data_IF_260559849084
#
_entry.id   IF_260559849084
#
_cell.length_a   1.000
_cell.length_b   1.000
_cell.length_c   1.000
_cell.angle_alpha   90.00
_cell.angle_beta   90.00
_cell.angle_gamma   90.00
#
_symmetry.space_group_name_H-M   'P 1'
#
loop_
_entity.id
_entity.type
_entity.pdbx_description
1 polymer ?
#
# COMPACT_ATOMS: atom_id res chain seq x y z
N UNK A 1 -10.91 -34.97 -16.88
CA UNK A 1 -10.67 -33.69 -16.34
C UNK A 1 -10.56 -32.41 -17.57
N UNK A 2 -11.76 -31.22 -17.60
CA UNK A 2 -11.58 -30.27 -18.48
C UNK A 2 -10.26 -29.55 -18.20
N UNK A 3 -9.42 -29.04 -19.07
CA UNK A 3 -8.14 -28.12 -18.53
C UNK A 3 -9.17 -27.11 -19.01
N UNK A 4 -10.16 -25.99 -18.15
CA UNK A 4 -10.45 -25.23 -17.81
C UNK A 4 -9.28 -23.99 -18.08
N UNK A 5 -8.66 -23.98 -18.90
CA UNK A 5 -7.91 -23.22 -19.31
C UNK A 5 -8.30 -21.83 -18.84
N UNK A 6 -7.30 -21.35 -17.57
CA UNK A 6 -7.70 -19.77 -17.15
C UNK A 6 -7.88 -19.01 -18.28
N UNK A 7 -8.38 -18.52 -18.70
CA UNK A 7 -8.70 -17.17 -19.33
C UNK A 7 -8.20 -16.34 -18.61
N UNK A 8 -7.13 -15.56 -18.40
CA UNK A 8 -6.64 -14.09 -18.04
C UNK A 8 -7.94 -12.91 -18.13
N UNK A 9 -8.13 -12.09 -17.02
CA UNK A 9 -9.64 -11.16 -16.49
C UNK A 9 -8.86 -10.25 -16.39
N UNK A 10 -9.20 -8.92 -17.11
CA UNK A 10 -8.73 -7.55 -16.06
C UNK A 10 -9.28 -7.43 -14.71
N UNK A 11 -7.92 -7.08 -13.90
CA UNK A 11 -8.69 -6.85 -12.61
C UNK A 11 -7.99 -5.40 -12.17
N UNK A 12 -9.01 -4.78 -11.10
CA UNK A 12 -8.58 -3.97 -10.24
C UNK A 12 -7.95 -3.61 -9.15
N UNK A 13 -6.81 -2.81 -8.61
CA UNK A 13 -5.94 -2.84 -7.29
C UNK A 13 -5.92 -1.70 -6.82
N UNK A 14 -6.67 -1.71 -5.70
CA UNK A 14 -6.01 -0.20 -4.98
C UNK A 14 -5.26 -0.79 -3.96
N UNK A 15 -4.25 0.04 -4.33
CA UNK A 15 -3.08 -0.06 -3.34
C UNK A 15 -2.80 0.95 -2.53
N UNK A 16 -2.55 1.03 -1.16
CA UNK A 16 -3.60 1.99 -0.11
C UNK A 16 -2.26 2.02 1.12
N UNK A 17 -2.42 3.15 1.36
CA UNK A 17 -1.48 3.56 2.90
C UNK A 17 -2.39 2.98 3.94
N UNK A 18 -1.52 2.72 5.03
CA UNK A 18 -2.46 2.15 6.47
C UNK A 18 -3.16 3.70 6.98
N UNK A 19 -4.16 3.38 7.80
CA UNK A 19 -4.57 4.03 8.11
C UNK A 19 -3.41 5.68 9.44
N UNK A 20 -4.21 6.50 9.89
CA UNK A 20 -3.26 7.32 10.64
C UNK A 20 -3.01 6.25 12.18
N UNK A 21 -2.14 6.83 12.27
CA UNK A 21 -1.22 6.44 13.65
C UNK A 21 -0.65 7.26 14.92
N UNK A 22 -0.83 7.50 15.86
CA UNK A 22 0.03 8.34 16.56
C UNK A 22 1.37 8.51 17.01
N UNK A 23 2.10 7.77 16.31
CA UNK A 23 3.58 8.03 16.08
C UNK A 23 4.25 6.65 15.23
N UNK A 24 5.06 6.84 14.72
CA UNK A 24 6.09 5.73 14.01
C UNK A 24 7.08 5.37 14.40
N UNK A 25 6.84 5.43 15.52
CA UNK A 25 8.26 4.76 16.69
C UNK A 25 7.68 3.07 17.08
N UNK A 26 8.06 2.13 16.08
CA UNK A 26 7.82 0.67 16.35
C UNK A 26 6.61 -0.16 16.11
N UNK A 27 5.86 -0.97 16.20
CA UNK A 27 4.86 -1.68 15.53
C UNK A 27 3.52 -1.16 16.22
N UNK A 28 3.01 -0.24 16.11
CA UNK A 28 2.08 1.52 17.03
C UNK A 28 0.85 0.68 15.84
N UNK A 29 -0.09 0.68 16.89
CA UNK A 29 -1.98 0.56 16.43
C UNK A 29 -2.36 1.61 15.66
N UNK A 30 -3.83 1.83 15.02
CA UNK A 30 -3.96 2.98 14.32
C UNK A 30 -4.81 3.36 15.41
N UNK A 31 -5.17 5.29 15.25
CA UNK A 31 -5.87 5.78 15.91
C UNK A 31 -6.90 5.66 15.75
N UNK A 32 -7.87 5.88 16.55
CA UNK A 32 -9.39 5.97 16.16
C UNK A 32 -9.91 6.71 14.86
N UNK A 33 -9.31 7.50 14.73
CA UNK A 33 -9.84 8.73 13.24
C UNK A 33 -9.23 7.62 12.55
N UNK A 34 -7.88 6.94 12.35
CA UNK A 34 -7.61 6.22 10.90
C UNK A 34 -8.64 4.82 11.07
N UNK A 35 -8.93 4.44 11.90
CA UNK A 35 -9.64 2.90 12.12
C UNK A 35 -10.95 3.80 11.62
N UNK A 36 -11.66 5.25 11.97
CA UNK A 36 -12.96 5.59 11.20
C UNK A 36 -12.78 5.58 9.66
N UNK A 37 -11.80 6.41 9.54
CA UNK A 37 -11.79 6.64 8.32
C UNK A 37 -11.74 5.32 6.86
N UNK A 38 -10.92 4.00 7.92
CA UNK A 38 -10.27 3.51 6.84
C UNK A 38 -12.04 2.21 6.66
N UNK A 39 -12.69 2.18 7.83
CA UNK A 39 -14.17 1.67 7.67
C UNK A 39 -14.77 2.78 7.04
N UNK A 40 -15.15 3.70 6.95
CA UNK A 40 -15.38 4.50 5.86
C UNK A 40 -15.51 4.44 4.18
N UNK A 41 -13.93 4.32 4.42
CA UNK A 41 -13.62 3.44 2.58
C UNK A 41 -14.20 2.47 2.28
N UNK A 42 -14.12 1.13 3.52
CA UNK A 42 -14.36 -0.23 3.45
C UNK A 42 -16.20 0.16 3.06
N UNK A 43 -16.88 1.15 3.84
CA UNK A 43 -18.36 0.67 3.68
C UNK A 43 -18.48 1.66 1.89
N UNK A 44 -18.07 2.30 2.00
CA UNK A 44 -18.24 2.77 0.07
C UNK A 44 -17.37 2.17 -1.08
N UNK A 45 -16.51 1.51 -0.57
CA UNK A 45 -16.13 0.19 -1.48
C UNK A 45 -17.28 -1.30 -1.64
N UNK A 46 -17.80 -1.16 -0.58
CA UNK A 46 -18.75 -2.60 -0.53
C UNK A 46 -19.95 -2.14 -1.22
N UNK A 47 -20.24 -0.66 -1.07
CA UNK A 47 -21.55 -0.32 -1.64
C UNK A 47 -21.29 -0.49 -3.47
N UNK A 48 -20.24 -0.51 -3.57
CA UNK A 48 -19.97 -0.50 -5.40
C UNK A 48 -19.93 -1.43 -5.68
N UNK A 49 -18.99 -2.71 -4.55
CA UNK A 49 -18.57 -3.56 -5.38
C UNK A 49 -18.73 -4.96 -4.84
N UNK A 50 -19.21 -6.17 -5.95
CA UNK A 50 -19.84 -6.85 -4.88
C UNK A 50 -19.20 -8.23 -3.96
N UNK A 51 -17.58 -7.60 -4.86
CA UNK A 51 -16.44 -8.82 -4.21
C UNK A 51 -15.60 -8.59 -3.90
N UNK A 52 -15.14 -8.16 -3.13
CA UNK A 52 -13.22 -8.01 -2.79
C UNK A 52 -12.61 -8.82 -1.58
N UNK A 53 -11.60 -8.69 -2.38
CA UNK A 53 -10.24 -9.72 -1.66
C UNK A 53 -9.70 -8.33 -1.02
N UNK A 54 -9.36 -8.42 0.20
CA UNK A 54 -8.33 -7.58 0.91
C UNK A 54 -7.21 -8.06 1.47
N UNK A 55 -6.02 -7.76 1.06
CA UNK A 55 -4.91 -7.86 1.56
C UNK A 55 -4.36 -6.70 2.32
N UNK A 56 -2.99 -7.42 3.03
CA UNK A 56 -1.90 -6.01 3.96
C UNK A 56 -0.58 -6.63 4.11
N UNK A 57 0.20 -5.83 4.01
CA UNK A 57 1.85 -5.77 4.71
C UNK A 57 1.81 -6.87 6.09
N UNK A 58 2.73 -6.95 6.37
CA UNK A 58 2.89 -7.74 7.93
C UNK A 58 3.04 -6.50 9.12
N UNK A 59 2.66 -5.60 8.67
CA UNK A 59 2.43 -4.68 10.08
C UNK A 59 1.08 -4.46 10.73
N UNK A 60 0.97 -4.09 12.10
CA UNK A 60 0.10 -4.21 12.83
C UNK A 60 -0.94 -2.84 12.33
N UNK A 61 -0.61 -1.92 12.09
CA UNK A 61 -1.03 -0.62 11.47
C UNK A 61 -1.48 -1.10 10.00
N UNK A 62 -0.46 -1.51 9.08
CA UNK A 62 -1.41 -1.80 7.94
C UNK A 62 -2.42 -3.11 8.16
N UNK A 63 -2.41 -4.44 9.15
CA UNK A 63 -3.30 -5.31 9.27
C UNK A 63 -4.87 -4.90 9.80
N UNK A 64 -4.79 -3.72 10.53
CA UNK A 64 -5.37 -2.89 11.28
C UNK A 64 -6.50 -2.54 10.62
N UNK A 65 -5.65 -1.55 9.76
CA UNK A 65 -6.58 -0.79 8.62
C UNK A 65 -7.03 -1.48 7.47
N UNK A 66 -6.77 -2.80 6.96
CA UNK A 66 -7.22 -3.50 6.21
C UNK A 66 -7.98 -4.71 6.95
N UNK A 67 -8.53 -4.84 8.05
CA UNK A 67 -9.53 -5.29 9.01
C UNK A 67 -11.02 -4.36 9.05
N UNK A 68 -10.46 -3.23 9.15
CA UNK A 68 -11.01 -1.50 9.54
C UNK A 68 -12.43 -2.06 8.04
N UNK A 69 -11.02 -1.81 6.90
CA UNK A 69 -11.77 -1.78 5.47
C UNK A 69 -12.80 -2.69 5.01
N UNK A 70 -12.18 -4.02 5.56
CA UNK A 70 -12.90 -5.57 5.12
C UNK A 70 -14.35 -5.31 5.88
N UNK A 71 -13.88 -4.76 7.31
CA UNK A 71 -15.92 -5.20 8.32
C UNK A 71 -16.40 -3.99 8.09
N UNK A 72 -16.08 -2.82 7.75
CA UNK A 72 -16.74 -1.59 6.40
C UNK A 72 -17.44 -2.28 5.18
N UNK A 73 -16.77 -2.91 4.57
CA UNK A 73 -17.36 -3.22 3.16
C UNK A 73 -18.47 -4.70 3.42
N UNK A 74 -18.11 -5.31 4.66
CA UNK A 74 -18.92 -6.19 4.94
C UNK A 74 -20.13 -5.29 5.41
N UNK A 75 -20.13 -4.62 5.93
CA UNK A 75 -21.30 -3.97 6.73
C UNK A 75 -22.23 -3.46 5.04
N UNK A 76 -22.00 -2.88 4.12
CA UNK A 76 -22.02 -2.64 3.14
C UNK A 76 -22.75 -3.47 2.35
N UNK A 77 -22.54 -4.81 2.99
CA UNK A 77 -23.47 -5.79 1.90
C UNK A 77 -22.56 -6.62 0.90
N UNK A 78 -21.01 -6.10 0.36
CA UNK A 78 -20.38 -7.05 -0.22
C UNK A 78 -19.72 -8.49 0.35
N UNK A 79 -19.33 -9.12 -0.18
CA UNK A 79 -18.44 -10.33 -0.02
C UNK A 79 -17.16 -10.04 -0.17
N UNK A 80 -16.74 -10.65 0.99
CA UNK A 80 -14.97 -10.15 1.61
C UNK A 80 -14.05 -11.19 1.60
N UNK A 81 -12.64 -11.43 1.09
CA UNK A 81 -12.30 -12.12 1.41
C UNK A 81 -10.71 -11.80 1.90
N UNK A 82 -10.24 -12.63 3.15
CA UNK A 82 -9.32 -11.72 3.75
C UNK A 82 -10.08 -10.25 5.06
N UNK A 83 -8.70 -9.92 5.81
CA UNK A 83 -7.37 -9.85 5.61
C UNK A 83 -6.85 -10.91 5.07
N UNK A 84 -5.63 -10.54 4.21
CA UNK A 84 -4.22 -11.72 4.45
C UNK A 84 -3.27 -11.01 3.74
N UNK A 85 -1.95 -11.13 5.12
CA UNK A 85 -0.89 -10.99 4.42
C UNK A 85 -0.44 -11.56 2.89
N UNK A 86 0.33 -10.46 2.47
CA UNK A 86 0.89 -10.78 1.15
C UNK A 86 1.94 -10.43 0.95
N UNK A 87 3.34 -11.14 1.20
CA UNK A 87 4.49 -10.81 0.92
C UNK A 87 5.32 -9.95 -0.03
N UNK A 88 4.34 -9.75 -1.17
CA UNK A 88 4.38 -8.81 -2.29
C UNK A 88 4.60 -7.11 -1.71
N UNK A 89 3.53 -6.83 -0.31
CA UNK A 89 3.29 -5.78 0.28
C UNK A 89 4.43 -5.40 1.13
N UNK A 90 5.30 -6.05 2.05
CA UNK A 90 6.26 -5.89 2.65
C UNK A 90 6.74 -4.48 2.62
N UNK A 91 7.63 -3.53 3.47
CA UNK A 91 8.61 -2.91 3.60
C UNK A 91 9.76 -2.90 2.87
N UNK A 92 10.59 -2.19 2.14
CA UNK A 92 11.66 -2.40 1.21
C UNK A 92 12.43 -3.14 2.52
N UNK A 93 12.98 -4.12 2.10
CA UNK A 93 14.06 -4.87 3.09
C UNK A 93 15.57 -3.92 2.90
N UNK A 94 16.08 -3.55 4.07
CA UNK A 94 17.19 -2.88 3.91
C UNK A 94 18.20 -3.67 4.90
N UNK A 95 19.14 -3.82 4.89
CA UNK A 95 20.61 -4.58 5.52
C UNK A 95 21.37 -3.57 6.08
N UNK A 96 21.84 -4.23 7.57
CA UNK A 96 22.44 -3.37 8.28
C UNK A 96 23.55 -4.19 9.05
N UNK A 97 24.77 -4.00 9.01
CA UNK A 97 25.75 -5.48 9.52
C UNK A 97 24.93 -6.59 9.54
N UNK A 98 24.50 -7.18 8.46
CA UNK A 98 24.37 -8.22 7.92
C UNK A 98 22.76 -8.43 8.18
N UNK A 99 22.06 -7.65 9.05
CA UNK A 99 20.86 -7.93 9.56
C UNK A 99 19.58 -7.63 8.64
N UNK A 100 18.61 -7.98 8.96
CA UNK A 100 17.53 -7.18 8.12
C UNK A 100 16.79 -6.08 9.18
N UNK A 101 16.37 -5.27 8.49
CA UNK A 101 16.16 -3.66 9.17
C UNK A 101 15.03 -3.02 8.80
N UNK A 102 14.25 -2.56 9.02
CA UNK A 102 13.00 -2.03 9.11
C UNK A 102 13.64 -0.31 8.85
N UNK A 103 13.06 0.34 7.96
CA UNK A 103 12.93 1.78 7.77
C UNK A 103 12.10 2.88 8.73
N UNK A 104 13.47 2.83 9.92
CA UNK A 104 12.78 3.39 11.12
C UNK A 104 13.74 5.36 11.11
N UNK A 105 13.26 6.04 11.97
CA UNK A 105 13.48 7.62 12.07
C UNK A 105 14.55 8.06 12.79
N UNK A 106 15.50 6.87 13.34
CA UNK A 106 16.85 7.50 14.49
C UNK A 106 17.76 6.00 14.48
N UNK A 107 18.84 6.45 14.49
CA UNK A 107 19.72 5.77 14.65
C UNK A 107 19.64 4.63 15.70
N UNK A 108 19.61 5.39 17.33
CA UNK A 108 18.74 4.41 18.16
C UNK A 108 17.60 2.98 17.56
N UNK A 109 17.07 3.18 16.92
CA UNK A 109 15.80 2.23 16.37
C UNK A 109 16.22 1.65 15.71
N UNK A 110 17.29 1.77 14.77
CA UNK A 110 18.39 1.30 13.74
C UNK A 110 19.72 0.15 14.86
N UNK A 111 20.07 0.83 15.69
CA UNK A 111 20.89 -0.15 16.69
C UNK A 111 20.02 -1.24 17.16
N UNK A 112 18.71 -1.00 17.91
CA UNK A 112 18.27 -1.54 18.62
C UNK A 112 17.39 -3.19 17.66
N UNK A 113 17.68 -3.12 16.61
CA UNK A 113 17.26 -4.12 15.49
C UNK A 113 18.57 -5.02 14.93
N UNK A 114 20.17 -4.29 15.08
CA UNK A 114 20.72 -5.43 15.12
C UNK A 114 21.38 -5.88 16.84
N UNK A 115 21.76 -6.89 16.83
CA UNK A 115 22.69 -7.68 17.72
C UNK A 115 24.39 -6.92 17.90
N UNK A 116 24.37 -6.25 18.86
CA UNK A 116 26.02 -6.00 19.07
C UNK A 116 26.24 -4.68 18.24
N UNK A 117 24.71 -3.85 17.78
CA UNK A 117 24.94 -2.66 17.22
C UNK A 117 25.19 -1.54 18.14
N UNK A 118 26.09 -0.54 18.13
CA UNK A 118 25.62 1.03 18.82
C UNK A 118 25.00 1.94 17.91
N UNK A 119 24.54 3.06 18.51
CA UNK A 119 23.58 4.09 17.82
C UNK A 119 24.72 4.94 17.07
N UNK A 120 25.91 5.20 17.22
CA UNK A 120 26.99 5.63 16.78
C UNK A 120 27.58 5.07 15.64
N UNK A 121 27.49 3.92 15.85
CA UNK A 121 27.68 2.69 14.79
C UNK A 121 26.61 2.35 13.48
N UNK A 122 25.70 2.35 13.88
CA UNK A 122 24.26 3.03 12.80
C UNK A 122 24.52 4.19 12.22
N UNK A 123 24.45 5.14 13.11
CA UNK A 123 24.63 6.52 12.71
C UNK A 123 25.87 6.74 11.69
N UNK A 124 27.27 6.03 11.53
CA UNK A 124 28.31 5.95 10.46
C UNK A 124 28.09 5.25 9.27
N UNK A 125 27.19 4.36 9.26
CA UNK A 125 26.96 3.93 8.20
C UNK A 125 26.32 4.32 7.11
N UNK A 126 27.13 4.40 5.68
CA UNK A 126 27.11 5.65 4.88
C UNK A 126 25.90 6.03 4.40
N UNK A 127 24.50 5.02 4.33
CA UNK A 127 23.20 4.66 3.60
C UNK A 127 22.41 5.21 4.63
N UNK A 128 22.99 4.62 5.79
CA UNK A 128 22.03 5.23 7.28
C UNK A 128 22.23 7.13 7.45
N UNK A 129 23.49 7.47 7.29
CA UNK A 129 23.87 8.58 7.57
C UNK A 129 23.27 9.36 6.46
N UNK A 130 23.43 9.66 5.38
CA UNK A 130 22.02 10.48 4.81
C UNK A 130 20.38 10.23 4.83
N UNK A 131 19.82 9.14 4.65
CA UNK A 131 19.05 8.23 5.47
C UNK A 131 18.19 8.98 6.58
N UNK A 132 19.03 9.37 7.83
CA UNK A 132 18.80 9.97 9.22
C UNK A 132 18.22 11.81 8.77
N UNK A 133 19.54 11.89 8.38
CA UNK A 133 19.22 13.66 8.08
C UNK A 133 18.40 13.86 7.10
N UNK A 134 18.25 13.63 6.16
CA UNK A 134 17.02 13.79 5.19
C UNK A 134 16.02 14.05 5.58
N UNK A 135 14.99 15.47 5.35
CA UNK A 135 14.23 16.01 5.36
C UNK A 135 12.60 15.07 4.99
N UNK A 136 13.07 14.96 3.82
CA UNK A 136 12.21 13.56 3.31
C UNK A 136 12.94 12.09 3.28
N UNK A 137 12.95 11.34 3.62
CA UNK A 137 13.88 10.24 3.66
C UNK A 137 13.13 9.21 2.78
N UNK A 138 12.12 9.54 2.36
CA UNK A 138 11.81 8.24 1.44
C UNK A 138 11.86 8.87 0.18
N UNK A 139 11.40 10.01 0.14
CA UNK A 139 12.37 11.13 -0.84
C UNK A 139 13.71 10.87 -1.55
N UNK A 140 14.39 11.10 -0.52
CA UNK A 140 15.75 10.26 -0.56
C UNK A 140 16.08 9.40 -0.94
N UNK A 141 15.84 8.07 -0.46
CA UNK A 141 15.36 6.54 -0.72
C UNK A 141 15.36 6.25 -1.92
N UNK A 142 14.56 6.83 -2.68
CA UNK A 142 13.70 6.94 -3.96
C UNK A 142 15.37 7.32 -4.70
N UNK A 143 16.08 8.43 -4.52
CA UNK A 143 16.81 8.58 -5.57
C UNK A 143 18.52 7.98 -5.37
N UNK A 144 18.35 6.95 -4.50
CA UNK A 144 19.59 6.37 -4.44
C UNK A 144 19.55 5.09 -5.03
N UNK A 145 21.03 4.87 -5.53
CA UNK A 145 21.39 3.59 -6.68
C UNK A 145 22.18 2.78 -6.25
N UNK A 146 23.04 3.19 -4.58
CA UNK A 146 23.29 2.18 -4.23
C UNK A 146 22.82 1.95 -2.64
N UNK A 147 21.35 1.12 -2.26
CA UNK A 147 20.66 0.82 -1.74
C UNK A 147 21.49 -0.91 -0.60
N UNK A 148 21.63 -0.21 0.25
CA UNK A 148 21.77 -1.57 1.72
C UNK A 148 20.69 -2.78 1.10
N UNK A 149 19.77 -3.25 -0.05
CA UNK A 149 18.79 -4.19 0.11
C UNK A 149 18.11 -3.65 -1.16
N UNK A 150 16.56 -3.22 -0.76
CA UNK A 150 15.47 -3.36 -1.91
C UNK A 150 15.78 -0.98 -2.20
N UNK A 151 16.20 -1.09 -3.50
CA UNK A 151 16.11 0.11 -3.93
C UNK A 151 14.60 0.46 -4.50
N UNK A 152 14.29 1.31 -5.29
CA UNK A 152 13.00 1.72 -5.83
C UNK A 152 12.57 1.13 -7.02
N UNK A 153 13.24 0.88 -8.11
CA UNK A 153 13.20 -0.09 -8.86
C UNK A 153 12.88 -1.41 -8.49
N UNK A 154 13.67 -2.33 -7.63
CA UNK A 154 13.06 -3.15 -7.25
C UNK A 154 12.19 -3.43 -6.39
N UNK A 155 11.39 -2.47 -5.47
CA UNK A 155 10.34 -2.60 -4.94
C UNK A 155 8.97 -2.09 -6.30
N UNK A 156 9.19 -1.56 -6.99
CA UNK A 156 8.48 -1.21 -7.98
C UNK A 156 8.21 -2.42 -8.81
N UNK A 157 8.89 -3.58 -9.54
CA UNK A 157 8.90 -3.95 -10.77
C UNK A 157 8.35 -5.86 -9.43
N UNK A 158 8.83 -5.69 -8.15
CA UNK A 158 7.77 -6.66 -6.89
C UNK A 158 6.23 -6.67 -7.14
N UNK A 159 6.45 -5.32 -7.08
CA UNK A 159 4.61 -4.88 -7.12
C UNK A 159 3.76 -5.20 -7.86
N UNK A 160 4.27 -4.53 -9.32
CA UNK A 160 3.79 -4.70 -10.28
C UNK A 160 3.58 -6.23 -11.04
N UNK A 161 4.54 -6.51 -10.65
CA UNK A 161 4.66 -8.24 -10.97
C UNK A 161 3.74 -8.93 -10.13
N UNK A 162 3.00 -8.62 -8.79
CA UNK A 162 2.29 -9.41 -8.28
C UNK A 162 1.06 -8.93 -8.37
N UNK A 163 0.67 -7.25 -8.78
CA UNK A 163 -0.24 -7.21 -9.50
C UNK A 163 -0.76 -7.65 -11.13
N UNK A 164 0.11 -8.03 -11.68
CA UNK A 164 0.00 -8.14 -12.90
C UNK A 164 -0.82 -9.97 -12.71
N UNK A 165 -0.20 -10.41 -11.72
CA UNK A 165 -0.61 -11.88 -11.07
C UNK A 165 -1.77 -12.08 -11.46
N UNK A 166 -2.47 -10.83 -10.83
CA UNK A 166 -4.32 -10.96 -10.76
C UNK A 166 -4.85 -10.90 -11.62
N UNK A 167 -4.42 -10.88 -12.71
CA UNK A 167 -4.90 -11.71 -13.65
C UNK A 167 -5.14 -12.67 -14.40
N UNK A 168 -4.60 -13.88 -13.10
CA UNK A 168 -5.23 -15.16 -13.50
C UNK A 168 -6.04 -15.85 -12.24
N UNK A 169 -6.47 -14.52 -11.69
CA UNK A 169 -7.96 -15.14 -11.38
C UNK A 169 -9.11 -15.47 -11.97
N UNK A 170 -9.96 -16.10 -11.78
CA UNK A 170 -11.21 -16.89 -12.49
C UNK A 170 -11.91 -15.70 -13.24
N UNK A 171 -12.51 -14.74 -12.33
CA UNK A 171 -13.07 -13.91 -12.11
C UNK A 171 -13.00 -12.04 -12.13
N UNK A 172 -13.31 -11.03 -13.35
CA UNK A 172 -12.99 -9.94 -12.36
C UNK A 172 -13.31 -9.93 -10.94
N UNK A 173 -12.27 -8.63 -10.24
CA UNK A 173 -12.94 -7.79 -9.39
C UNK A 173 -12.17 -7.13 -8.58
N UNK A 174 -12.27 -6.25 -7.16
CA UNK A 174 -11.43 -5.70 -7.00
C UNK A 174 -10.53 -6.21 -5.73
N UNK A 175 -9.23 -6.12 -5.83
CA UNK A 175 -8.59 -6.33 -4.81
C UNK A 175 -8.19 -4.62 -3.95
N UNK A 176 -8.21 -4.68 -2.66
CA UNK A 176 -7.78 -3.95 -1.99
C UNK A 176 -6.60 -4.33 -1.15
N UNK A 177 -5.50 -3.67 -1.62
CA UNK A 177 -3.82 -4.08 -0.70
C UNK A 177 -3.43 -2.97 0.40
N UNK A 178 -3.24 -3.09 1.42
CA UNK A 178 -2.82 -2.23 2.57
C UNK A 178 -1.45 -2.13 2.39
N UNK A 179 -0.33 -1.00 2.52
CA UNK A 179 1.03 -1.41 2.67
C UNK A 179 1.32 0.33 3.42
N UNK A 180 2.50 0.87 2.95
CA UNK A 180 3.53 1.68 3.47
C UNK A 180 3.70 2.78 2.29
N UNK A 181 4.19 3.60 2.44
CA UNK A 181 4.64 5.49 1.54
C UNK A 181 5.63 4.79 0.63
N UNK A 182 6.81 4.06 1.37
CA UNK A 182 8.12 3.79 0.31
C UNK A 182 7.51 2.47 -0.53
N UNK A 183 6.41 1.88 -0.44
CA UNK A 183 6.36 1.32 -1.48
C UNK A 183 5.32 1.84 -2.35
N UNK A 184 4.35 2.83 -2.10
CA UNK A 184 3.46 3.07 -2.88
C UNK A 184 4.73 4.35 -3.91
N UNK A 185 5.36 5.10 -3.27
CA UNK A 185 6.02 6.25 -3.79
C UNK A 185 6.73 5.11 -5.16
N UNK A 186 7.40 4.00 -4.83
CA UNK A 186 8.19 3.86 -5.29
C UNK A 186 7.66 3.08 -6.81
N UNK A 187 6.35 2.53 -6.58
CA UNK A 187 5.09 2.48 -7.80
C UNK A 187 4.85 3.75 -8.64
N UNK A 188 4.81 5.05 -7.56
CA UNK A 188 4.68 6.03 -8.37
C UNK A 188 5.59 6.04 -9.42
N UNK A 189 6.56 6.25 -8.92
CA UNK A 189 8.36 7.06 -9.63
C UNK A 189 8.12 5.99 -10.95
N UNK A 190 8.29 4.69 -10.50
CA UNK A 190 8.56 3.51 -11.57
C UNK A 190 7.38 3.83 -13.01
N UNK A 191 6.21 4.29 -12.28
CA UNK A 191 4.89 3.87 -13.51
C UNK A 191 4.31 5.43 -13.87
N UNK A 192 4.62 6.44 -12.91
CA UNK A 192 4.35 8.05 -13.58
C UNK A 192 5.81 8.75 -13.52
N UNK A 193 6.53 8.16 -13.52
CA UNK A 193 8.19 9.19 -13.79
C UNK A 193 8.27 10.40 -12.63
N UNK A 194 7.82 10.18 -11.60
CA UNK A 194 8.09 11.37 -10.81
C UNK A 194 7.59 10.99 -9.42
N UNK A 195 7.82 11.55 -8.16
CA UNK A 195 7.15 11.22 -7.00
C UNK A 195 6.29 11.90 -6.58
N UNK A 196 5.00 11.85 -6.24
CA UNK A 196 3.96 12.52 -5.88
C UNK A 196 4.32 13.11 -4.10
N UNK A 197 5.25 12.12 -4.26
CA UNK A 197 5.00 12.60 -2.40
C UNK A 197 4.05 11.75 -1.67
N UNK A 198 4.18 12.41 0.17
CA UNK A 198 3.39 11.26 0.72
C UNK A 198 1.94 11.16 0.24
N UNK A 199 1.45 9.89 0.52
CA UNK A 199 -0.05 10.27 -0.31
C UNK A 199 -0.60 9.90 1.34
N UNK A 200 -2.21 10.73 1.39
CA UNK A 200 -3.05 10.88 2.15
C UNK A 200 -3.22 9.63 3.20
N UNK A 201 -3.81 9.99 3.92
CA UNK A 201 -4.41 8.25 4.90
C UNK A 201 -5.34 7.39 4.30
N UNK A 202 -5.08 6.38 4.33
CA UNK A 202 -5.81 5.59 3.12
C UNK A 202 -6.27 5.60 1.69
N UNK A 203 -4.88 6.42 1.26
CA UNK A 203 -4.83 6.58 0.12
C UNK A 203 -3.54 6.10 -0.92
N UNK A 204 -3.63 6.50 -1.88
CA UNK A 204 -2.69 5.23 -2.46
C UNK A 204 -2.63 5.30 -4.07
N UNK A 205 -3.00 4.49 -4.98
CA UNK A 205 -2.40 4.34 -6.53
C UNK A 205 -3.62 3.35 -6.61
N UNK A 206 -4.59 3.77 -7.69
CA UNK A 206 -4.84 2.63 -8.75
C UNK A 206 -4.22 1.83 -9.54
N UNK A 207 -4.60 0.78 -9.59
CA UNK A 207 -3.81 -0.03 -10.52
C UNK A 207 -5.08 -0.97 -11.26
N UNK A 208 -4.87 -0.78 -13.10
CA UNK A 208 -5.91 -1.78 -13.88
C UNK A 208 -5.40 -2.88 -14.42
N UNK A 209 -5.23 -3.80 -14.06
CA UNK A 209 -4.81 -4.77 -14.64
C UNK A 209 -5.47 -5.58 -16.03
N UNK A 210 -4.69 -5.19 -17.32
CA UNK A 210 -5.59 -6.09 -18.27
C UNK A 210 -5.01 -7.60 -18.24
N UNK A 211 -5.99 -7.73 -18.90
CA UNK A 211 -5.98 -9.31 -19.42
C UNK A 211 -4.15 -10.44 -19.97
N UNK A 212 -3.77 -8.89 -20.63
CA UNK A 212 -2.52 -9.13 -21.18
C UNK A 212 -1.30 -8.93 -20.00
N UNK A 213 -2.04 -9.27 -18.60
CA UNK A 213 -0.83 -8.34 -17.60
C UNK A 213 -0.37 -6.93 -17.74
N UNK A 214 -0.61 -6.59 -18.51
CA UNK A 214 -0.23 -4.68 -18.59
C UNK A 214 -0.81 -4.15 -17.45
N UNK A 215 -0.03 -3.79 -16.26
CA UNK A 215 -0.54 -2.38 -15.42
C UNK A 215 -0.54 -1.10 -15.26
N UNK A 216 -1.50 -0.61 -15.79
CA UNK A 216 -1.92 0.74 -15.69
C UNK A 216 -2.31 1.78 -14.29
N UNK A 217 -0.87 2.21 -14.07
CA UNK A 217 -0.51 2.74 -12.66
C UNK A 217 -1.24 4.54 -12.54
N UNK A 218 -2.77 4.77 -11.97
CA UNK A 218 -3.02 5.87 -11.39
C UNK A 218 -3.00 6.38 -9.92
N UNK A 219 -2.74 7.71 -9.91
CA UNK A 219 -2.32 8.12 -8.07
C UNK A 219 -3.66 8.65 -7.76
N UNK A 220 -3.57 8.03 -6.55
CA UNK A 220 -4.92 8.51 -5.52
C UNK A 220 -4.55 9.10 -4.05
N UNK A 221 -4.44 10.56 -4.70
CA UNK A 221 -3.70 11.31 -3.64
C UNK A 221 -4.30 11.30 -2.21
N UNK A 222 -5.86 11.20 -2.51
CA UNK A 222 -6.89 11.06 -1.40
C UNK A 222 -7.41 9.46 -1.22
N UNK A 223 -7.59 9.40 0.24
CA UNK A 223 -9.19 8.25 0.15
C UNK A 223 -9.97 7.85 -0.75
N UNK A 224 -10.22 6.44 -1.25
CA UNK A 224 -11.32 6.06 -2.08
C UNK A 224 -12.43 6.95 -0.97
N UNK A 225 -13.24 8.02 -1.74
CA UNK A 225 -14.34 8.31 -1.25
C UNK A 225 -15.45 8.40 -2.15
N UNK A 226 -16.31 8.22 -2.16
CA UNK A 226 -17.86 8.42 -2.61
C UNK A 226 -17.61 9.77 -3.83
N UNK A 227 -17.54 9.38 -4.82
CA UNK A 227 -17.72 10.38 -6.09
C UNK A 227 -18.91 10.85 -5.74
N UNK A 228 -19.11 12.37 -5.45
CA UNK A 228 -20.34 13.22 -6.11
C UNK A 228 -20.65 13.20 -7.28
N UNK A 229 -21.43 11.97 -7.76
CA UNK A 229 -21.85 11.74 -8.84
C UNK A 229 -23.08 11.16 -9.14
N UNK A 230 -23.71 11.25 -8.38
CA UNK A 230 -25.46 11.00 -9.36
C UNK A 230 -26.16 11.61 -7.80
N UNK A 231 -25.79 12.77 -7.46
CA UNK A 231 -27.08 13.51 -6.74
C UNK A 231 -28.04 14.60 -7.97
N UNK A 232 -27.47 14.38 -8.85
CA UNK A 232 -28.77 15.32 -9.87
C UNK A 232 -29.02 14.21 -11.22
N UNK A 233 -30.21 13.66 -11.06
CA UNK A 233 -31.56 13.28 -11.75
C UNK A 233 -32.63 12.80 -10.91
N UNK A 234 -33.60 13.76 -11.61
CA UNK A 234 -35.22 13.80 -10.87
C UNK A 234 -35.07 14.52 -10.48
N UNK A 235 -35.43 16.48 -10.35
CA UNK A 235 -36.91 16.76 -10.74
C UNK A 235 -36.82 17.46 -12.25
N UNK A 236 -37.12 16.95 -13.59
CA UNK A 236 -37.83 17.61 -14.86
C UNK A 236 -39.04 17.78 -13.87
N UNK A 237 -39.93 19.02 -14.79
CA UNK A 237 -41.14 19.65 -14.22
C UNK A 237 -42.50 19.12 -13.95
N UNK A 238 -43.48 19.56 -13.59
CA UNK A 238 -44.26 20.71 -14.19
C UNK A 238 -45.75 20.67 -13.21
N UNK A 239 -46.48 21.45 -13.58
CA UNK A 239 -46.55 22.78 -14.06
C UNK A 239 -46.59 23.74 -12.82
#
# INVERSE_FOLDING_TARGET
MSEDNLVPVAQRLLLLRHGEIASHRGDVPLTAQGRAIATDVGRHLGATEPVIRVLTGDTRRARETAEAIADGARSAGATVSGPREAFALRNPDLYLAGERVNMVSSAAAFAAQVEGLDEDAAARAPFFAGFLTAADRIGWWLQQHDVPGDDAPTVARRVTHFAASLADLPRPGLTVAVTHSPVLRACAVGALGSDPGEPAWVAGLRMDVRADRTVVVTALPDAPAAHPAHAARSVEGTP
#
